data_IF_914047884808
#
_entry.id   IF_914047884808
#
_cell.length_a   1.000
_cell.length_b   1.000
_cell.length_c   1.000
_cell.angle_alpha   90.00
_cell.angle_beta   90.00
_cell.angle_gamma   90.00
#
_symmetry.space_group_name_H-M   'P 1'
#
loop_
_entity.id
_entity.type
_entity.pdbx_description
1 polymer ?
#
# COMPACT_ATOMS: atom_id res chain seq x y z
N UNK A 1 51.03 29.98 -21.69
CA UNK A 1 52.01 29.18 -21.23
C UNK A 1 52.19 29.69 -19.90
N UNK A 2 52.25 28.26 -19.20
CA UNK A 2 52.01 28.11 -17.67
C UNK A 2 52.87 28.79 -16.85
N UNK A 3 52.86 29.24 -15.09
CA UNK A 3 52.14 28.61 -14.38
C UNK A 3 51.91 28.83 -13.15
N UNK A 4 50.43 28.42 -12.67
CA UNK A 4 51.08 27.78 -11.22
C UNK A 4 50.79 28.60 -9.94
N UNK A 5 49.63 29.00 -8.98
CA UNK A 5 49.01 28.25 -7.69
C UNK A 5 49.74 28.06 -6.76
N UNK A 6 48.77 28.78 -5.80
CA UNK A 6 49.15 28.86 -4.18
C UNK A 6 48.38 28.33 -3.64
N UNK A 7 48.25 28.10 -2.33
CA UNK A 7 47.39 27.41 -0.79
C UNK A 7 47.20 26.42 -0.84
N UNK A 8 47.83 25.77 -0.01
CA UNK A 8 47.65 26.10 1.46
C UNK A 8 47.58 25.69 2.92
N UNK A 9 47.91 24.87 3.61
CA UNK A 9 47.62 23.86 4.68
C UNK A 9 46.76 24.05 5.86
N UNK A 10 46.01 23.05 6.13
CA UNK A 10 45.34 23.33 7.80
C UNK A 10 45.29 21.64 8.13
N UNK A 11 45.91 20.76 9.21
CA UNK A 11 45.53 19.71 9.59
C UNK A 11 45.13 19.87 10.90
N UNK A 12 44.35 18.96 11.20
CA UNK A 12 43.48 18.93 12.56
C UNK A 12 43.24 17.61 12.99
N UNK A 13 43.95 16.87 13.87
CA UNK A 13 44.01 15.89 14.81
C UNK A 13 42.90 16.16 15.38
N UNK A 14 42.08 14.88 15.70
CA UNK A 14 41.30 14.80 16.63
C UNK A 14 40.81 12.91 16.84
N UNK A 15 40.88 13.04 18.32
CA UNK A 15 41.01 11.36 18.77
C UNK A 15 39.23 10.35 18.48
N UNK A 16 39.82 9.37 18.19
CA UNK A 16 38.99 8.49 17.69
C UNK A 16 39.20 7.50 18.89
N UNK A 17 38.04 7.36 20.04
CA UNK A 17 38.37 6.44 20.69
C UNK A 17 37.13 5.43 20.14
N UNK A 18 38.51 4.08 20.22
CA UNK A 18 37.93 2.96 19.21
C UNK A 18 37.30 1.70 21.21
N UNK A 19 36.36 1.56 21.18
CA UNK A 19 35.59 1.04 21.77
C UNK A 19 35.17 -0.26 21.19
N UNK A 20 35.48 -1.94 21.75
CA UNK A 20 36.03 -3.16 21.49
C UNK A 20 35.00 -4.10 20.41
N UNK A 21 35.24 -4.37 19.31
CA UNK A 21 34.77 -5.09 19.09
C UNK A 21 34.44 -6.65 18.89
N UNK A 22 33.58 -7.48 19.47
CA UNK A 22 33.69 -8.74 19.79
C UNK A 22 33.89 -9.32 18.64
N UNK A 23 34.98 -10.23 17.95
CA UNK A 23 34.92 -11.08 17.23
C UNK A 23 33.95 -12.24 17.43
N UNK A 24 32.75 -13.06 16.82
CA UNK A 24 32.33 -13.85 17.15
C UNK A 24 33.29 -14.99 16.07
N UNK A 25 33.48 -15.83 16.24
CA UNK A 25 34.07 -17.28 15.97
C UNK A 25 33.03 -18.01 15.18
N UNK A 26 32.59 -18.15 14.15
CA UNK A 26 32.41 -19.40 13.53
C UNK A 26 33.43 -20.12 12.75
N UNK A 27 34.11 -21.29 12.90
CA UNK A 27 34.95 -22.52 12.09
C UNK A 27 33.28 -23.56 12.02
N UNK A 28 32.78 -24.33 11.01
CA UNK A 28 32.91 -24.77 9.80
C UNK A 28 32.86 -26.65 9.74
N UNK A 29 33.07 -27.17 9.05
CA UNK A 29 33.27 -28.78 8.86
C UNK A 29 31.40 -28.98 8.23
N UNK A 30 31.13 -28.65 6.58
CA UNK A 30 31.60 -29.66 5.03
C UNK A 30 30.54 -30.72 5.11
N UNK A 31 29.98 -30.87 4.47
CA UNK A 31 29.71 -32.11 3.21
C UNK A 31 29.41 -33.18 3.06
N UNK A 32 29.16 -34.17 2.18
CA UNK A 32 27.89 -34.36 1.33
C UNK A 32 27.61 -35.85 1.07
N UNK A 33 26.77 -35.62 -0.25
CA UNK A 33 26.64 -36.56 -1.26
C UNK A 33 25.33 -37.70 -1.11
N UNK A 34 24.45 -37.61 -2.21
CA UNK A 34 23.61 -38.65 -2.81
C UNK A 34 23.80 -40.06 -2.89
N UNK A 35 22.87 -40.58 -2.90
CA UNK A 35 22.81 -42.51 -3.39
C UNK A 35 21.39 -42.79 -3.62
N UNK A 36 20.77 -43.39 -4.14
CA UNK A 36 19.79 -43.78 -5.02
C UNK A 36 19.16 -45.62 -4.26
N UNK A 37 18.21 -45.81 -3.99
CA UNK A 37 17.73 -47.35 -4.63
C UNK A 37 17.44 -48.42 -3.90
N UNK A 38 16.32 -49.46 -3.76
CA UNK A 38 15.99 -50.75 -3.69
C UNK A 38 16.25 -51.53 -2.35
N UNK A 39 14.28 -52.09 -2.08
CA UNK A 39 14.44 -53.17 -1.41
C UNK A 39 13.37 -53.34 -0.49
N UNK A 40 12.18 -54.13 -1.57
CA UNK A 40 11.24 -54.76 -0.39
C UNK A 40 12.01 -56.24 0.07
N UNK A 41 11.48 -56.89 1.19
CA UNK A 41 10.04 -57.34 1.28
C UNK A 41 9.50 -57.80 2.49
N UNK A 42 8.59 -58.87 2.53
CA UNK A 42 7.67 -59.48 3.12
C UNK A 42 6.29 -59.41 3.80
N UNK A 43 5.31 -60.63 2.57
CA UNK A 43 4.63 -61.74 2.63
C UNK A 43 3.58 -62.03 3.54
N UNK A 44 2.77 -62.51 2.72
CA UNK A 44 1.43 -62.56 3.07
C UNK A 44 1.06 -63.87 3.96
N UNK A 45 -0.13 -64.71 4.13
CA UNK A 45 -0.83 -65.43 4.99
C UNK A 45 -2.57 -64.85 4.67
N UNK A 46 -4.01 -65.28 3.82
CA UNK A 46 -4.30 -66.90 3.73
C UNK A 46 -5.51 -66.96 4.14
N UNK A 47 -6.45 -67.36 4.48
CA UNK A 47 -7.30 -67.31 3.31
C UNK A 47 -8.92 -67.81 3.83
N UNK A 48 -10.08 -67.60 3.25
CA UNK A 48 -11.41 -68.58 3.43
C UNK A 48 -12.12 -67.79 2.23
N UNK A 49 -13.09 -68.87 1.42
CA UNK A 49 -14.28 -68.37 0.84
C UNK A 49 -16.00 -68.21 1.28
N UNK A 50 -16.58 -67.41 1.27
CA UNK A 50 -18.22 -67.73 0.70
C UNK A 50 -18.69 -66.74 -0.17
N UNK A 51 -19.50 -67.35 -1.00
CA UNK A 51 -20.63 -66.73 -1.70
C UNK A 51 -21.21 -65.24 -1.47
N UNK A 52 -21.66 -64.77 -3.07
CA UNK A 52 -22.14 -63.48 -2.58
C UNK A 52 -23.68 -63.41 -2.32
N UNK A 53 -23.90 -63.42 -0.87
CA UNK A 53 -25.35 -62.83 -0.79
C UNK A 53 -25.65 -61.67 -1.56
N UNK A 54 -26.96 -61.57 -2.50
CA UNK A 54 -27.56 -59.96 -2.75
C UNK A 54 -28.08 -59.53 -1.67
N UNK A 55 -27.80 -58.13 -1.47
CA UNK A 55 -28.71 -57.35 -1.15
C UNK A 55 -28.70 -55.99 -1.30
N UNK A 56 -30.23 -55.86 -1.38
CA UNK A 56 -31.22 -55.05 -2.09
C UNK A 56 -30.93 -53.60 -1.38
N UNK A 57 -29.69 -52.98 -2.16
CA UNK A 57 -29.19 -51.62 -1.88
C UNK A 57 -30.09 -50.36 -1.97
N UNK A 58 -31.13 -49.46 -1.53
CA UNK A 58 -31.71 -48.57 -1.73
C UNK A 58 -31.38 -47.44 -2.32
N UNK A 59 -31.19 -46.88 -4.32
CA UNK A 59 -30.17 -46.06 -4.62
C UNK A 59 -30.66 -44.88 -3.50
N UNK A 60 -29.16 -44.44 -3.27
CA UNK A 60 -29.35 -43.20 -2.92
C UNK A 60 -29.64 -41.96 -3.95
N UNK A 61 -30.57 -41.58 -3.75
CA UNK A 61 -31.02 -40.36 -4.68
C UNK A 61 -30.04 -39.23 -4.40
N UNK A 62 -29.58 -39.40 -6.02
CA UNK A 62 -28.96 -38.15 -6.75
C UNK A 62 -30.15 -36.83 -6.88
N UNK A 63 -29.93 -35.91 -6.18
CA UNK A 63 -30.79 -34.58 -5.81
C UNK A 63 -30.35 -34.23 -7.33
N UNK A 64 -31.62 -34.16 -8.42
CA UNK A 64 -31.46 -33.89 -9.86
C UNK A 64 -31.83 -32.56 -9.51
N UNK A 65 -31.29 -31.30 -9.35
CA UNK A 65 -31.57 -30.41 -9.30
C UNK A 65 -30.32 -29.11 -8.86
N UNK A 66 -29.35 -29.05 -9.81
CA UNK A 66 -28.58 -27.66 -9.58
C UNK A 66 -29.65 -26.89 -8.67
N UNK A 67 -29.14 -26.39 -7.35
CA UNK A 67 -29.66 -25.32 -6.55
C UNK A 67 -29.06 -24.51 -7.62
N UNK A 68 -30.28 -23.72 -8.29
CA UNK A 68 -29.80 -22.15 -8.73
C UNK A 68 -29.07 -21.14 -8.10
N UNK A 69 -27.64 -20.93 -8.22
CA UNK A 69 -26.65 -20.77 -8.03
C UNK A 69 -27.63 -19.07 -7.41
N UNK A 70 -27.62 -18.82 -6.88
CA UNK A 70 -28.02 -16.88 -6.30
C UNK A 70 -27.31 -16.24 -6.94
N UNK A 71 -27.48 -14.87 -7.74
CA UNK A 71 -27.17 -14.14 -8.08
C UNK A 71 -26.01 -13.54 -7.33
N UNK A 72 -24.77 -13.82 -7.60
CA UNK A 72 -23.61 -13.12 -6.73
C UNK A 72 -23.93 -11.76 -7.29
N UNK A 73 -24.45 -10.88 -6.66
CA UNK A 73 -24.60 -9.61 -6.84
C UNK A 73 -22.90 -9.25 -7.28
N UNK A 74 -23.17 -8.27 -8.34
CA UNK A 74 -22.16 -8.07 -9.08
C UNK A 74 -21.51 -6.58 -7.98
N UNK A 75 -20.16 -6.62 -7.76
CA UNK A 75 -19.27 -5.80 -7.13
C UNK A 75 -19.92 -4.49 -8.27
N UNK A 76 -19.96 -3.31 -6.86
CA UNK A 76 -20.17 -1.86 -7.30
C UNK A 76 -19.48 -1.63 -8.99
N UNK A 77 -20.60 -0.74 -9.67
CA UNK A 77 -19.34 -0.57 -11.01
C UNK A 77 -18.29 0.63 -9.91
N UNK A 78 -17.35 -0.01 -10.14
CA UNK A 78 -16.10 1.99 -10.18
C UNK A 78 -16.61 2.35 -11.17
N UNK A 79 -16.48 3.56 -11.36
CA UNK A 79 -16.64 4.75 -12.38
C UNK A 79 -15.05 5.07 -13.13
N UNK A 80 -15.68 5.28 -14.21
CA UNK A 80 -14.52 5.67 -14.87
C UNK A 80 -12.93 6.59 -14.30
N UNK A 81 -13.68 7.37 -13.60
CA UNK A 81 -13.26 8.40 -13.25
C UNK A 81 -12.00 8.15 -11.97
N UNK A 82 -12.91 6.93 -11.04
CA UNK A 82 -12.41 6.02 -10.17
C UNK A 82 -11.20 4.95 -10.54
N UNK A 83 -11.88 4.45 -11.65
CA UNK A 83 -10.48 3.30 -12.43
C UNK A 83 -9.31 3.86 -12.75
N UNK A 84 -9.33 5.22 -13.59
CA UNK A 84 -8.14 6.01 -14.01
C UNK A 84 -7.30 6.60 -12.74
N UNK A 85 -7.85 7.01 -11.62
CA UNK A 85 -7.35 7.34 -10.36
C UNK A 85 -6.50 6.53 -9.70
N UNK A 86 -7.13 4.71 -9.90
CA UNK A 86 -6.90 3.45 -9.23
C UNK A 86 -5.44 3.00 -10.72
N UNK A 87 -5.52 3.24 -11.36
CA UNK A 87 -4.38 2.95 -12.55
C UNK A 87 -3.36 3.58 -12.53
N UNK A 88 -3.73 5.36 -11.99
CA UNK A 88 -2.07 5.91 -11.97
C UNK A 88 -1.21 5.28 -10.51
N UNK A 89 -2.68 5.48 -9.36
CA UNK A 89 -1.79 5.10 -8.39
C UNK A 89 -0.72 3.95 -8.77
N UNK A 90 -1.75 2.95 -8.93
CA UNK A 90 -1.09 1.71 -9.19
C UNK A 90 0.23 1.32 -10.27
N UNK A 91 0.37 2.14 -11.01
CA UNK A 91 1.41 2.70 -11.95
C UNK A 91 2.48 3.52 -11.50
N UNK A 92 2.40 4.51 -10.45
CA UNK A 92 3.48 5.26 -9.93
C UNK A 92 3.82 5.18 -8.53
N UNK A 93 3.04 4.61 -7.63
CA UNK A 93 3.20 4.39 -6.30
C UNK A 93 4.49 4.02 -6.35
N UNK A 94 5.66 3.13 -6.76
CA UNK A 94 6.79 2.64 -6.91
C UNK A 94 8.06 3.82 -7.05
N UNK A 95 9.26 4.23 -6.19
CA UNK A 95 9.93 5.17 -6.36
C UNK A 95 10.61 4.94 -7.75
N UNK A 96 11.04 3.72 -8.61
CA UNK A 96 11.54 3.53 -9.85
C UNK A 96 10.28 3.99 -10.77
N UNK A 97 9.37 4.23 -10.97
CA UNK A 97 8.28 4.48 -11.79
C UNK A 97 7.54 6.36 -11.05
N UNK A 98 8.24 6.43 -10.42
CA UNK A 98 7.08 8.10 -9.83
C UNK A 98 7.15 8.80 -11.50
N UNK A 99 6.37 9.70 -11.68
CA UNK A 99 5.95 10.34 -12.38
C UNK A 99 6.76 11.17 -12.31
N UNK A 100 8.19 11.68 -12.02
CA UNK A 100 8.77 12.91 -11.72
C UNK A 100 9.35 13.72 -12.85
N UNK A 101 9.45 13.35 -14.01
CA UNK A 101 9.35 14.40 -15.32
C UNK A 101 8.42 15.18 -15.55
N UNK A 102 7.00 14.61 -15.19
CA UNK A 102 6.14 15.94 -15.19
C UNK A 102 5.84 16.92 -13.93
N UNK A 103 5.81 16.01 -12.63
CA UNK A 103 5.15 16.09 -11.54
C UNK A 103 6.62 16.96 -10.59
N UNK A 104 7.49 16.19 -10.65
CA UNK A 104 8.82 16.28 -9.91
C UNK A 104 8.37 15.72 -8.35
N UNK A 105 9.21 15.70 -7.76
CA UNK A 105 9.37 14.84 -6.12
C UNK A 105 9.83 15.60 -5.04
N UNK A 106 9.04 15.94 -3.89
CA UNK A 106 8.95 16.61 -2.84
C UNK A 106 9.88 15.61 -1.58
N UNK A 107 10.38 14.98 -1.94
CA UNK A 107 11.58 14.00 -1.49
C UNK A 107 10.36 13.11 -0.22
N UNK A 108 10.92 13.33 1.47
CA UNK A 108 10.26 13.06 2.02
C UNK A 108 8.34 13.57 2.40
N UNK A 109 8.04 14.53 1.86
CA UNK A 109 6.98 15.23 1.57
C UNK A 109 6.23 14.87 0.35
N UNK A 110 6.62 14.02 -0.05
CA UNK A 110 5.73 13.84 -1.73
C UNK A 110 4.70 13.12 -1.33
N UNK A 111 3.58 12.75 -0.33
CA UNK A 111 2.79 12.34 0.00
C UNK A 111 1.74 13.03 -0.39
N UNK A 112 1.36 14.26 -0.65
CA UNK A 112 0.15 15.19 -1.44
C UNK A 112 0.45 15.53 -2.72
N UNK A 113 1.61 15.34 -2.84
CA UNK A 113 2.02 15.54 -4.61
C UNK A 113 2.14 14.46 -5.26
N UNK A 114 1.53 13.24 -4.56
CA UNK A 114 1.11 11.85 -5.50
C UNK A 114 -0.34 11.85 -5.50
N UNK A 115 -0.66 12.36 -4.27
CA UNK A 115 -1.92 12.37 -4.19
C UNK A 115 -2.59 13.14 -4.83
N UNK A 116 -2.40 14.77 -5.39
CA UNK A 116 -2.66 15.43 -6.06
C UNK A 116 -2.53 14.91 -7.64
N UNK A 117 -1.90 14.23 -8.05
CA UNK A 117 -1.84 13.70 -8.79
C UNK A 117 -2.73 12.46 -9.91
N UNK A 118 -2.91 11.54 -8.70
CA UNK A 118 -4.06 10.86 -8.82
C UNK A 118 -5.02 11.90 -8.78
N UNK A 119 -5.68 12.24 -8.05
CA UNK A 119 -6.93 13.36 -8.14
C UNK A 119 -7.04 14.40 -9.79
N UNK A 120 -5.83 14.42 -10.37
CA UNK A 120 -5.86 14.90 -11.71
C UNK A 120 -5.89 13.67 -12.60
N UNK A 121 -6.10 12.50 -11.96
CA UNK A 121 -5.76 11.54 -13.13
C UNK A 121 -7.55 11.11 -13.44
N UNK A 122 -7.95 11.25 -12.07
CA UNK A 122 -9.07 10.94 -11.81
C UNK A 122 -10.36 12.31 -12.66
N UNK A 123 -9.72 13.40 -12.74
CA UNK A 123 -10.32 14.50 -13.70
C UNK A 123 -10.61 15.62 -12.78
N UNK A 124 -9.91 15.37 -11.91
CA UNK A 124 -10.12 16.92 -10.91
C UNK A 124 -9.00 18.24 -11.81
N UNK A 125 -9.51 19.32 -11.84
CA UNK A 125 -8.97 20.59 -12.79
C UNK A 125 -8.15 21.08 -11.39
N UNK A 126 -6.84 21.84 -12.21
CA UNK A 126 -6.14 22.97 -11.04
C UNK A 126 -6.98 23.74 -11.62
N UNK A 127 -6.54 24.94 -10.18
CA UNK A 127 -7.52 26.41 -10.18
C UNK A 127 -6.03 27.29 -9.28
N UNK A 128 -6.38 28.46 -9.35
CA UNK A 128 -5.24 29.67 -8.70
C UNK A 128 -5.16 29.14 -7.20
N UNK A 129 -5.19 27.96 -6.43
CA UNK A 129 -5.05 27.40 -5.25
C UNK A 129 -4.33 26.30 -5.49
N UNK A 130 -4.93 25.65 -6.12
CA UNK A 130 -4.11 24.13 -6.44
C UNK A 130 -3.89 23.80 -7.19
N UNK A 131 -2.80 24.20 -7.64
CA UNK A 131 -1.88 23.99 -8.85
C UNK A 131 -0.55 23.14 -9.06
N UNK A 132 0.13 22.77 -9.92
CA UNK A 132 1.52 22.29 -10.07
C UNK A 132 1.93 22.97 -11.55
N UNK A 133 2.97 23.55 -12.06
CA UNK A 133 3.59 23.80 -13.33
C UNK A 133 3.54 22.67 -14.25
N UNK A 134 3.61 21.18 -13.56
CA UNK A 134 3.96 20.34 -14.53
C UNK A 134 5.71 20.11 -15.43
N UNK A 135 6.59 21.07 -15.00
CA UNK A 135 8.00 21.32 -15.03
C UNK A 135 8.68 19.87 -14.91
N UNK A 136 8.04 19.20 -13.90
CA UNK A 136 9.17 18.19 -12.79
C UNK A 136 10.06 18.89 -11.97
N UNK A 137 9.46 20.11 -11.34
CA UNK A 137 10.32 21.15 -10.40
C UNK A 137 8.69 21.05 -9.31
N UNK A 138 8.31 20.13 -8.31
CA UNK A 138 7.32 20.07 -7.51
C UNK A 138 7.28 21.32 -7.06
N UNK A 139 8.63 21.40 -6.33
CA UNK A 139 8.47 22.64 -5.37
C UNK A 139 7.90 24.44 -5.78
N UNK A 140 7.81 24.45 -7.26
CA UNK A 140 7.55 25.67 -8.08
C UNK A 140 5.48 25.27 -8.41
N UNK A 141 5.36 24.03 -7.26
CA UNK A 141 3.37 23.97 -7.18
C UNK A 141 2.78 25.00 -6.31
N UNK A 142 2.30 25.25 -6.50
CA UNK A 142 1.27 25.65 -5.16
C UNK A 142 1.43 25.40 -3.89
N UNK A 143 0.91 26.48 -2.53
CA UNK A 143 0.90 25.47 -1.85
C UNK A 143 0.35 24.13 -1.09
N UNK A 144 -1.05 24.26 -1.85
CA UNK A 144 -1.52 23.26 -1.67
C UNK A 144 -2.13 22.35 -2.58
N UNK A 145 -1.05 22.30 -3.18
CA UNK A 145 -0.30 21.30 -4.32
C UNK A 145 0.72 20.47 -3.07
N UNK A 146 1.42 21.10 -2.08
CA UNK A 146 2.88 20.33 -1.75
C UNK A 146 2.71 20.51 -0.21
N UNK A 147 1.70 20.84 0.13
CA UNK A 147 1.49 20.68 1.86
C UNK A 147 -0.02 19.85 2.19
N UNK A 148 0.27 19.01 3.05
CA UNK A 148 -1.17 18.35 3.28
C UNK A 148 -2.07 19.31 3.71
N UNK A 149 -1.36 20.07 5.07
CA UNK A 149 -2.21 20.49 5.84
C UNK A 149 -3.33 21.84 4.64
N UNK A 150 -2.56 22.55 3.90
CA UNK A 150 -2.84 23.26 3.24
C UNK A 150 -3.44 22.94 1.97
N UNK A 151 -3.66 21.73 1.68
CA UNK A 151 -4.67 21.10 0.98
C UNK A 151 -5.81 20.39 1.35
N UNK A 152 -5.92 19.81 2.75
CA UNK A 152 -7.11 19.80 3.66
C UNK A 152 -7.75 21.06 3.62
N UNK A 153 -7.20 22.16 4.30
CA UNK A 153 -8.19 23.87 3.85
C UNK A 153 -8.50 24.14 2.42
N UNK A 154 -7.87 23.65 1.32
CA UNK A 154 -7.95 24.33 -0.08
C UNK A 154 -9.76 23.00 -0.15
N UNK A 155 -9.58 21.57 0.07
CA UNK A 155 -10.59 20.82 -0.35
C UNK A 155 -12.31 21.33 1.06
N UNK A 156 -11.89 21.59 2.28
CA UNK A 156 -12.47 22.03 2.93
C UNK A 156 -13.24 23.86 2.50
N UNK A 157 -12.43 24.41 1.74
CA UNK A 157 -13.23 25.97 0.74
C UNK A 157 -13.83 25.29 -0.14
N UNK A 158 -13.49 24.17 -1.05
CA UNK A 158 -14.11 24.20 -2.46
C UNK A 158 -15.76 23.65 -2.01
N UNK A 159 -15.78 22.83 -1.34
CA UNK A 159 -17.24 21.99 -1.18
C UNK A 159 -17.37 20.85 -2.13
N UNK A 160 -16.28 20.53 -2.68
CA UNK A 160 -15.90 19.69 -4.30
C UNK A 160 -16.01 18.02 -3.69
N UNK A 161 -15.66 17.94 -2.22
CA UNK A 161 -16.02 16.34 -1.28
C UNK A 161 -16.51 17.20 -0.15
N UNK A 162 -16.79 15.78 0.69
CA UNK A 162 -17.24 15.49 1.66
C UNK A 162 -16.76 15.45 3.12
N UNK A 163 -16.16 15.91 4.10
CA UNK A 163 -15.51 15.37 5.13
C UNK A 163 -16.25 14.15 6.25
N UNK A 164 -15.69 13.09 6.55
CA UNK A 164 -15.65 12.11 7.16
C UNK A 164 -14.53 11.79 8.28
N UNK A 165 -15.03 11.11 9.33
CA UNK A 165 -14.19 11.10 10.35
C UNK A 165 -13.83 9.80 10.09
N UNK A 166 -13.10 9.05 11.11
CA UNK A 166 -12.45 7.70 11.57
C UNK A 166 -13.37 6.91 12.39
N UNK A 167 -14.81 7.70 12.38
CA UNK A 167 -16.13 7.25 12.90
C UNK A 167 -16.94 6.60 11.85
N UNK A 168 -16.83 7.36 10.81
CA UNK A 168 -17.55 7.22 9.45
C UNK A 168 -17.23 6.16 8.52
N UNK A 169 -16.42 4.81 8.81
CA UNK A 169 -15.77 4.18 7.59
C UNK A 169 -16.61 3.35 6.64
N UNK A 170 -17.95 3.43 7.12
CA UNK A 170 -18.83 3.08 6.54
C UNK A 170 -19.52 3.45 5.34
N UNK A 171 -18.84 5.23 5.30
CA UNK A 171 -19.50 5.81 4.30
C UNK A 171 -17.84 6.38 3.13
N UNK A 172 -16.82 5.15 3.45
CA UNK A 172 -15.82 5.76 3.15
C UNK A 172 -15.58 4.75 1.89
N UNK A 173 -15.17 5.38 0.30
CA UNK A 173 -15.18 4.50 -0.60
C UNK A 173 -13.72 4.47 -1.47
N UNK A 174 -13.31 3.54 -2.17
CA UNK A 174 -12.06 3.45 -3.03
C UNK A 174 -11.94 4.96 -3.84
N UNK A 175 -11.14 5.34 -3.90
CA UNK A 175 -10.64 6.86 -4.55
C UNK A 175 -11.23 7.98 -3.49
N UNK A 176 -11.66 7.66 -2.32
CA UNK A 176 -11.71 8.96 -1.14
C UNK A 176 -10.04 9.55 -1.21
N UNK A 177 -9.89 9.95 -0.67
CA UNK A 177 -9.00 10.94 -0.29
C UNK A 177 -8.72 10.75 1.56
N UNK A 178 -7.35 9.82 1.71
CA UNK A 178 -7.63 9.54 3.30
C UNK A 178 -6.38 10.59 3.81
N UNK A 179 -6.98 11.40 4.69
CA UNK A 179 -5.75 12.30 5.44
C UNK A 179 -5.70 11.72 7.05
N UNK A 180 -4.21 11.92 7.46
CA UNK A 180 -3.76 11.63 8.56
C UNK A 180 -3.01 13.04 9.11
N UNK A 181 -3.29 13.26 10.42
CA UNK A 181 -2.97 13.78 11.59
C UNK A 181 -2.30 12.97 12.44
N UNK A 182 -0.52 12.65 12.32
CA UNK A 182 0.60 11.95 12.67
C UNK A 182 0.61 12.06 14.05
N UNK A 183 0.53 13.54 14.72
CA UNK A 183 1.36 13.34 16.38
C UNK A 183 -0.35 14.20 16.73
N UNK A 184 -1.56 14.36 16.49
CA UNK A 184 -3.36 14.96 16.71
C UNK A 184 -2.72 16.12 17.01
N UNK A 185 -2.25 17.35 16.42
CA UNK A 185 -2.23 18.32 16.55
C UNK A 185 -3.36 19.56 16.50
N UNK A 186 -4.11 18.37 15.52
CA UNK A 186 -5.17 19.10 14.55
C UNK A 186 -5.05 19.97 12.82
N UNK A 187 -3.40 19.68 12.88
CA UNK A 187 -3.25 19.56 11.33
C UNK A 187 -3.06 18.11 10.65
N UNK A 188 -3.28 18.49 9.21
CA UNK A 188 -3.67 17.14 8.64
C UNK A 188 -2.61 17.09 7.85
N UNK A 189 -1.37 16.58 8.21
CA UNK A 189 0.17 16.73 8.02
C UNK A 189 0.86 15.14 6.81
N UNK A 190 -0.10 14.71 6.68
CA UNK A 190 0.17 13.21 5.39
C UNK A 190 -1.48 13.36 4.91
N UNK A 191 -0.62 12.87 3.57
CA UNK A 191 -3.00 12.73 3.10
C UNK A 191 -1.72 10.98 1.44
N UNK A 192 -3.02 10.21 1.58
CA UNK A 192 -3.28 9.20 0.49
C UNK A 192 -3.93 9.38 0.10
N UNK A 193 -4.53 7.90 -1.23
CA UNK A 193 -5.60 7.68 -1.67
C UNK A 193 -5.52 6.27 -1.44
N UNK A 194 -7.13 6.44 -0.70
CA UNK A 194 -8.20 5.55 -0.48
C UNK A 194 -8.18 4.29 -1.61
N UNK A 195 -7.63 2.95 -1.59
CA UNK A 195 -7.36 1.88 -2.42
C UNK A 195 -8.28 0.88 -2.72
N UNK A 196 -8.94 0.61 -1.38
CA UNK A 196 -9.25 -0.73 -0.68
C UNK A 196 -10.31 -0.17 0.43
N UNK A 197 -11.39 -0.63 0.54
CA UNK A 197 -12.09 -0.78 2.09
C UNK A 197 -12.91 -2.18 1.37
N UNK A 198 -13.00 -3.03 2.84
CA UNK A 198 -13.28 -3.98 2.96
C UNK A 198 -14.13 -4.27 4.31
N UNK A 199 -14.90 -5.06 4.23
CA UNK A 199 -16.23 -5.83 5.57
C UNK A 199 -14.78 -7.11 6.06
N UNK A 200 -14.69 -7.38 7.20
CA UNK A 200 -13.95 -7.76 8.34
C UNK A 200 -14.32 -7.75 9.36
N UNK A 201 -15.41 -8.83 9.11
CA UNK A 201 -16.25 -9.38 10.26
C UNK A 201 -17.71 -8.19 10.28
N UNK A 202 -17.38 -7.50 11.66
CA UNK A 202 -18.39 -6.24 11.87
C UNK A 202 -17.60 -4.96 11.96
N UNK A 203 -15.91 -5.15 10.86
CA UNK A 203 -15.39 -3.62 11.11
C UNK A 203 -15.26 -3.58 9.93
N UNK A 204 -14.82 -2.27 9.06
CA UNK A 204 -14.00 -2.03 7.38
C UNK A 204 -12.61 -1.57 7.71
N UNK A 205 -11.94 -2.27 7.11
CA UNK A 205 -10.51 -2.89 6.99
C UNK A 205 -10.17 -1.35 5.49
N UNK A 206 -9.72 -0.64 5.87
CA UNK A 206 -9.18 0.63 4.44
C UNK A 206 -7.60 0.26 4.52
N UNK A 207 -7.42 0.46 3.27
CA UNK A 207 -6.09 0.41 2.81
C UNK A 207 -6.15 1.72 1.92
N UNK A 208 -4.89 1.87 1.93
CA UNK A 208 -4.66 3.51 0.70
C UNK A 208 -3.07 3.14 -0.13
N UNK A 209 -2.85 4.11 -0.84
CA UNK A 209 -1.56 4.41 -1.92
C UNK A 209 -1.34 5.67 -1.30
N UNK A 210 -0.18 5.29 -1.11
CA UNK A 210 0.69 6.57 -0.91
C UNK A 210 2.66 6.67 -1.07
N UNK A 211 3.24 7.83 -1.14
CA UNK A 211 4.38 8.34 -1.37
C UNK A 211 4.91 8.35 0.36
N UNK A 212 6.26 9.07 0.48
CA UNK A 212 7.14 9.06 2.11
C UNK A 212 6.87 7.59 2.51
N UNK A 213 5.81 6.80 2.48
CA UNK A 213 6.51 5.05 2.82
C UNK A 213 5.78 4.97 1.46
N UNK A 214 6.16 4.31 0.70
CA UNK A 214 5.74 3.74 -0.76
C UNK A 214 4.42 2.47 -0.40
N UNK A 215 3.71 2.77 -1.04
CA UNK A 215 2.30 1.73 -0.83
C UNK A 215 1.45 1.72 -1.73
N UNK A 216 1.05 0.87 -1.86
CA UNK A 216 -0.01 0.60 -2.81
C UNK A 216 -1.62 0.90 -1.78
N UNK A 217 -1.51 -0.73 -1.14
CA UNK A 217 -2.47 -1.02 -0.26
C UNK A 217 -2.30 -1.40 1.40
N UNK A 218 -1.43 -0.34 2.17
CA UNK A 218 -0.93 0.69 2.82
C UNK A 218 -2.25 0.30 4.14
N UNK A 219 -2.07 -0.48 5.07
CA UNK A 219 -3.60 -0.62 6.30
C UNK A 219 -3.75 0.70 6.78
N UNK A 220 -4.47 1.49 6.83
CA UNK A 220 -5.05 1.99 7.61
C UNK A 220 -5.26 2.19 9.13
N UNK A 221 -4.90 1.39 9.81
CA UNK A 221 -5.58 1.07 11.30
C UNK A 221 -3.46 0.36 11.81
N UNK A 222 -2.72 -0.28 10.66
CA UNK A 222 -1.06 -0.23 10.96
C UNK A 222 -1.55 1.01 11.26
N UNK A 223 -1.19 2.04 10.36
CA UNK A 223 -0.80 3.16 10.11
C UNK A 223 -1.20 4.38 11.06
N UNK A 224 -2.57 4.07 11.96
CA UNK A 224 -2.23 5.10 13.37
C UNK A 224 -2.55 4.36 14.76
N UNK A 225 -1.96 3.14 14.47
CA UNK A 225 -1.78 1.98 15.83
C UNK A 225 -1.07 1.57 16.23
N UNK A 226 0.22 1.27 15.12
CA UNK A 226 1.62 0.64 14.83
C UNK A 226 2.53 1.29 14.63
N UNK A 227 2.34 2.17 13.45
CA UNK A 227 3.30 2.93 12.96
C UNK A 227 3.16 4.45 13.53
N UNK A 228 2.12 5.10 13.54
CA UNK A 228 1.69 6.04 14.40
C UNK A 228 0.81 6.29 15.92
N UNK A 229 1.34 5.36 16.84
CA UNK A 229 0.44 4.99 17.67
C UNK A 229 -0.42 6.60 18.54
N UNK A 230 -1.94 6.39 18.22
CA UNK A 230 -2.82 8.03 18.69
C UNK A 230 -2.95 8.97 17.58
N UNK A 231 -2.48 8.48 16.50
CA UNK A 231 -2.67 9.31 15.11
C UNK A 231 -4.08 8.95 15.33
N UNK A 232 -4.66 10.46 14.54
CA UNK A 232 -6.17 10.03 13.83
C UNK A 232 -6.00 10.05 12.43
N UNK A 233 -7.43 9.45 11.59
CA UNK A 233 -7.69 9.30 10.32
C UNK A 233 -8.69 10.01 10.32
N UNK A 234 -8.62 10.58 8.74
CA UNK A 234 -9.85 11.27 8.35
C UNK A 234 -9.66 11.11 6.81
N UNK A 235 -10.69 11.18 6.23
CA UNK A 235 -11.41 11.31 5.29
C UNK A 235 -12.57 12.47 4.04
N UNK A 236 -11.93 12.69 2.85
CA UNK A 236 -12.85 13.58 2.07
C UNK A 236 -13.64 12.09 1.17
N UNK A 237 -14.88 12.12 1.44
CA UNK A 237 -15.52 11.44 0.41
C UNK A 237 -15.88 12.41 -0.95
N UNK A 238 -15.34 11.98 -2.19
CA UNK A 238 -15.09 12.66 -3.37
C UNK A 238 -16.14 11.55 -4.04
N UNK A 239 -17.22 12.77 -5.18
CA UNK A 239 -18.07 11.98 -5.50
C UNK A 239 -18.04 11.21 -6.83
#
# INVERSE_FOLDING_TARGET
MTRWQRLGLTTAVGAVLAVGATALVVQALEGPAESTNTGQPKTALATDAATPAKTDDPARVTPTDPAAAAPVEAAPVVSAAVTAQMDYLLAHWQLDNYNSAEWGVLGENDCVNFASQAMIARGWTMDGVWSSPKNGNAYDASAAWRSSTAFMNYIASTGKATALTDQQRDQVKVGDIAQFDWDNTGDRDHTGIVTKVEKVGDTIAISFAGHTLDSDYRSVDTAITVDHPGATAYYWSVP
#
